data_IF_109086210077
#
_entry.id   IF_109086210077
#
_cell.length_a   1.000
_cell.length_b   1.000
_cell.length_c   1.000
_cell.angle_alpha   90.00
_cell.angle_beta   90.00
_cell.angle_gamma   90.00
#
_symmetry.space_group_name_H-M   'P 1'
#
loop_
_entity.id
_entity.type
_entity.pdbx_description
1 polymer ?
#
# COMPACT_ATOMS: atom_id res chain seq x y z
N UNK A 1 -2.92 24.22 -2.98
CA UNK A 1 -3.49 22.88 -4.42
C UNK A 1 -4.01 21.91 -3.26
N UNK A 2 -5.60 21.66 -3.78
CA UNK A 2 -6.02 19.86 -3.67
C UNK A 2 -5.92 19.33 -4.54
N UNK A 3 -5.06 18.17 -4.25
CA UNK A 3 -5.09 16.87 -5.03
C UNK A 3 -6.30 15.78 -4.98
N UNK A 4 -7.12 15.97 -6.03
CA UNK A 4 -7.91 14.72 -5.96
C UNK A 4 -7.87 13.89 -6.87
N UNK A 5 -7.72 12.23 -6.59
CA UNK A 5 -7.27 10.96 -6.79
C UNK A 5 -8.19 10.46 -7.92
N UNK A 6 -9.28 11.25 -7.52
CA UNK A 6 -10.47 10.51 -8.87
C UNK A 6 -10.25 10.99 -9.82
N UNK A 7 -9.30 12.06 -9.88
CA UNK A 7 -9.13 12.55 -11.66
C UNK A 7 -7.70 12.16 -12.26
N UNK A 8 -7.00 10.75 -11.50
CA UNK A 8 -5.63 10.69 -11.96
C UNK A 8 -6.17 10.31 -13.66
N UNK A 9 -4.65 10.57 -14.22
CA UNK A 9 -4.69 10.38 -15.45
C UNK A 9 -4.55 8.87 -15.58
N UNK A 10 -5.43 8.32 -16.92
CA UNK A 10 -5.35 7.30 -17.37
C UNK A 10 -3.95 6.39 -18.02
N UNK A 11 -3.36 5.53 -17.74
CA UNK A 11 -1.94 4.91 -18.16
C UNK A 11 -2.62 3.66 -18.65
N UNK A 12 -2.02 3.27 -19.68
CA UNK A 12 -2.45 1.97 -20.18
C UNK A 12 -4.01 1.51 -20.77
N UNK A 13 -4.76 2.29 -20.68
CA UNK A 13 -6.07 2.09 -20.90
C UNK A 13 -7.17 2.43 -19.39
N UNK A 14 -6.26 2.62 -18.32
CA UNK A 14 -7.00 2.83 -16.98
C UNK A 14 -6.81 3.47 -16.01
N UNK A 15 -7.55 4.42 -15.15
CA UNK A 15 -6.96 4.92 -14.06
C UNK A 15 -6.42 4.07 -13.12
N UNK A 16 -6.64 3.20 -12.57
CA UNK A 16 -5.87 1.54 -11.99
C UNK A 16 -4.52 1.75 -12.05
N UNK A 17 -4.16 1.66 -13.56
CA UNK A 17 -2.72 1.66 -14.23
C UNK A 17 -2.23 2.86 -14.10
N UNK A 18 -2.77 4.00 -14.22
CA UNK A 18 -2.45 5.68 -13.83
C UNK A 18 -1.96 5.47 -12.31
N UNK A 19 -2.55 5.45 -11.34
CA UNK A 19 -2.51 5.01 -9.87
C UNK A 19 -1.00 4.46 -9.40
N UNK A 20 -1.11 2.93 -10.06
CA UNK A 20 -0.19 2.23 -9.82
C UNK A 20 1.49 2.92 -9.90
N UNK A 21 1.52 3.27 -11.24
CA UNK A 21 2.52 4.09 -11.93
C UNK A 21 2.99 5.17 -11.37
N UNK A 22 1.85 6.14 -10.60
CA UNK A 22 2.08 6.98 -10.05
C UNK A 22 2.93 6.91 -8.56
N UNK A 23 2.56 5.77 -8.01
CA UNK A 23 3.05 5.42 -6.25
C UNK A 23 4.19 5.02 -6.94
N UNK A 24 4.44 3.90 -7.99
CA UNK A 24 5.90 3.67 -8.21
C UNK A 24 6.87 4.66 -8.51
N UNK A 25 6.73 5.36 -9.19
CA UNK A 25 7.36 6.44 -9.55
C UNK A 25 7.69 7.66 -8.39
N UNK A 26 6.41 7.53 -7.28
CA UNK A 26 7.11 8.25 -5.83
C UNK A 26 7.58 7.42 -5.11
N UNK A 27 7.73 6.29 -5.13
CA UNK A 27 8.46 5.40 -3.85
C UNK A 27 10.01 5.15 -4.83
N UNK A 28 10.08 5.44 -6.00
CA UNK A 28 11.38 5.59 -6.61
C UNK A 28 12.53 6.39 -6.14
N UNK A 29 11.43 7.63 -6.43
CA UNK A 29 11.71 8.75 -5.82
C UNK A 29 12.59 8.89 -4.42
N UNK A 30 11.64 8.16 -3.55
CA UNK A 30 11.95 8.08 -2.03
C UNK A 30 13.00 7.17 -1.79
N UNK A 31 14.14 7.34 -2.83
CA UNK A 31 15.25 6.38 -2.28
C UNK A 31 15.77 6.48 -0.76
N UNK A 32 15.42 4.86 -0.23
CA UNK A 32 15.81 4.52 0.97
C UNK A 32 17.63 4.93 0.93
N UNK A 33 18.23 5.94 2.14
CA UNK A 33 19.72 5.90 2.34
C UNK A 33 20.30 4.71 1.87
N UNK A 34 20.15 3.31 2.24
CA UNK A 34 21.07 1.68 1.95
C UNK A 34 20.01 1.66 0.83
N UNK A 35 19.27 1.84 0.09
CA UNK A 35 18.67 1.59 -1.39
C UNK A 35 19.91 0.96 -2.20
N UNK A 36 19.97 0.04 -2.98
CA UNK A 36 20.93 -0.80 -3.58
C UNK A 36 19.87 -0.86 -5.04
N UNK A 37 19.24 -1.10 -5.23
CA UNK A 37 18.11 -1.48 -6.85
C UNK A 37 16.74 -1.42 -6.20
N UNK A 38 16.58 -0.48 -7.23
CA UNK A 38 15.17 -0.48 -7.75
C UNK A 38 14.55 -1.28 -8.30
N UNK A 39 13.44 -1.95 -8.49
CA UNK A 39 12.50 -2.75 -8.95
C UNK A 39 11.01 -2.34 -9.15
N UNK A 40 11.06 -1.97 -10.80
CA UNK A 40 9.41 -1.97 -11.09
C UNK A 40 9.02 -3.22 -11.52
N UNK A 41 7.40 -4.04 -11.39
CA UNK A 41 6.92 -4.66 -11.87
C UNK A 41 5.74 -4.58 -12.96
N UNK A 42 5.75 -5.02 -13.99
CA UNK A 42 4.85 -4.98 -14.99
C UNK A 42 3.27 -5.43 -14.56
N UNK A 43 2.20 -4.76 -14.40
CA UNK A 43 0.85 -5.46 -13.76
C UNK A 43 0.23 -5.85 -14.52
N UNK A 44 0.43 -6.62 -15.77
CA UNK A 44 0.33 -7.88 -16.36
C UNK A 44 -0.42 -9.54 -16.12
N UNK A 45 -0.26 -9.60 -14.48
CA UNK A 45 -0.79 -10.73 -13.94
C UNK A 45 0.03 -11.33 -13.08
N UNK A 46 0.53 -11.59 -12.07
CA UNK A 46 1.25 -12.25 -11.14
C UNK A 46 2.61 -11.10 -10.48
N UNK A 47 1.89 -9.93 -10.18
CA UNK A 47 3.12 -8.65 -9.08
C UNK A 47 3.29 -9.46 -7.81
N UNK A 48 3.00 -10.62 -7.39
CA UNK A 48 4.20 -11.51 -5.83
C UNK A 48 2.99 -10.35 -5.10
N UNK A 49 2.32 -9.69 -5.07
CA UNK A 49 1.52 -8.89 -4.23
C UNK A 49 2.04 -7.47 -3.97
N UNK A 50 3.22 -7.06 -4.55
CA UNK A 50 3.55 -5.77 -4.81
C UNK A 50 4.01 -5.35 -5.70
N UNK A 51 3.93 -3.92 -6.71
CA UNK A 51 3.90 -2.90 -7.33
C UNK A 51 5.39 -2.67 -8.06
N UNK A 52 6.04 -2.52 -6.89
CA UNK A 52 7.23 -2.25 -6.90
C UNK A 52 8.52 -2.38 -5.82
N UNK A 53 9.12 -2.43 -5.36
CA UNK A 53 10.11 -2.76 -4.41
C UNK A 53 11.48 -2.23 -4.51
N UNK A 54 12.36 -1.82 -3.04
CA UNK A 54 13.43 -1.26 -2.94
C UNK A 54 14.32 -2.96 -2.55
N UNK A 55 15.50 -3.10 -3.03
CA UNK A 55 15.99 -4.04 -2.75
C UNK A 55 17.43 -2.97 -1.70
N UNK A 56 17.80 -3.19 -0.75
CA UNK A 56 18.61 -2.94 0.57
C UNK A 56 20.28 -3.70 0.14
N UNK A 57 20.64 -2.68 1.12
CA UNK A 57 22.49 -3.30 0.70
C UNK A 57 22.39 -3.97 1.83
N UNK A 58 21.56 -5.06 2.80
CA UNK A 58 21.71 -6.06 3.30
C UNK A 58 20.56 -6.79 2.49
N UNK A 59 20.21 -6.80 1.58
CA UNK A 59 19.63 -7.95 0.56
C UNK A 59 17.52 -7.57 1.43
N UNK A 60 17.33 -6.60 2.26
CA UNK A 60 16.22 -6.73 2.49
C UNK A 60 15.28 -6.29 1.81
N UNK A 61 13.96 -5.97 1.32
CA UNK A 61 13.32 -5.26 0.94
C UNK A 61 12.10 -4.64 1.39
N UNK A 62 12.03 -3.77 0.64
CA UNK A 62 10.77 -2.78 0.97
C UNK A 62 9.91 -2.66 -0.15
N UNK A 63 8.52 -3.32 0.22
CA UNK A 63 7.55 -3.24 -0.76
C UNK A 63 6.42 -2.23 -0.72
N UNK A 64 6.08 -2.33 -1.93
CA UNK A 64 4.91 -1.15 -2.22
C UNK A 64 3.86 -2.15 -3.12
N UNK A 65 2.32 -2.08 -2.38
CA UNK A 65 1.28 -2.62 -2.81
C UNK A 65 0.08 -1.49 -3.01
N UNK A 66 -0.16 -1.28 -4.48
CA UNK A 66 -0.98 -0.44 -5.16
C UNK A 66 -2.67 -0.63 -5.24
N UNK A 67 -3.57 -0.51 -4.75
CA UNK A 67 -4.66 -0.25 -4.68
C UNK A 67 -5.92 1.15 -5.45
N UNK A 68 -6.63 0.82 -6.45
CA UNK A 68 -7.40 1.93 -6.55
C UNK A 68 -8.22 1.93 -6.14
N UNK A 69 -8.92 2.12 -5.09
CA UNK A 69 -9.99 2.30 -4.63
C UNK A 69 -10.58 3.76 -4.34
N UNK A 70 -11.11 4.51 -5.30
CA UNK A 70 -11.30 5.91 -4.73
C UNK A 70 -13.07 6.40 -4.03
N UNK A 71 -13.61 5.29 -3.96
CA UNK A 71 -14.97 5.45 -3.37
C UNK A 71 -14.91 4.41 -2.11
N UNK A 72 -13.37 4.25 -1.43
CA UNK A 72 -13.70 3.73 -0.18
C UNK A 72 -13.23 2.38 -0.04
N UNK A 73 -13.25 1.59 0.84
CA UNK A 73 -13.09 0.13 1.33
C UNK A 73 -14.74 -0.02 1.89
N UNK A 74 -14.76 -1.78 1.15
CA UNK A 74 -15.40 -2.54 1.85
C UNK A 74 -14.62 -4.03 1.81
N UNK A 75 -15.49 -5.45 2.13
CA UNK A 75 -14.84 -6.46 2.77
C UNK A 75 -13.90 -7.29 1.26
N UNK A 76 -14.39 -6.52 0.17
CA UNK A 76 -14.49 -7.39 -1.51
C UNK A 76 -12.61 -6.51 -1.15
N UNK A 77 -12.83 -5.17 -1.72
CA UNK A 77 -10.99 -4.66 -1.91
C UNK A 77 -10.14 -4.97 -0.71
N UNK A 78 -10.86 -4.82 0.31
CA UNK A 78 -10.07 -5.43 1.96
C UNK A 78 -9.47 -6.77 1.99
N UNK A 79 -10.28 -7.83 1.11
CA UNK A 79 -9.70 -9.22 0.58
C UNK A 79 -8.71 -9.30 -0.07
N UNK A 80 -8.92 -8.37 -0.92
CA UNK A 80 -7.86 -8.02 -2.33
C UNK A 80 -6.52 -7.65 -1.74
N UNK A 81 -6.65 -7.21 -0.49
CA UNK A 81 -5.13 -6.65 0.05
C UNK A 81 -4.75 -7.65 1.18
N UNK A 82 -5.44 -8.84 1.78
CA UNK A 82 -5.03 -9.92 2.58
C UNK A 82 -4.28 -10.81 1.05
N UNK A 83 -5.04 -10.89 0.21
CA UNK A 83 -4.69 -11.78 -1.14
C UNK A 83 -3.02 -11.52 -1.37
N UNK A 84 -2.80 -9.87 -1.80
CA UNK A 84 -1.68 -9.57 -2.39
C UNK A 84 -0.65 -9.93 -1.25
N UNK A 85 -1.06 -9.81 0.51
CA UNK A 85 0.08 -9.67 1.06
C UNK A 85 0.58 -11.06 0.99
N UNK A 86 -0.43 -11.95 1.22
CA UNK A 86 -0.25 -13.44 1.44
C UNK A 86 0.76 -13.66 0.41
N UNK A 87 0.28 -13.54 -0.92
CA UNK A 87 1.47 -13.33 -2.13
C UNK A 87 2.43 -13.07 -2.07
N UNK A 88 3.25 -11.35 -1.68
CA UNK A 88 4.13 -10.93 -1.00
C UNK A 88 4.77 -12.06 -0.07
N UNK A 89 4.29 -12.09 0.97
CA UNK A 89 4.91 -13.51 1.88
C UNK A 89 5.61 -14.17 1.55
N UNK A 90 5.33 -15.14 0.31
CA UNK A 90 5.88 -16.28 0.02
C UNK A 90 6.82 -15.84 -1.46
N UNK A 91 6.28 -14.83 -1.92
CA UNK A 91 7.65 -14.56 -3.03
C UNK A 91 8.66 -13.56 -2.47
N UNK A 92 8.50 -12.59 -1.96
CA UNK A 92 9.42 -12.19 -1.08
C UNK A 92 10.19 -12.45 0.06
N UNK A 93 11.02 -13.09 0.17
CA UNK A 93 11.55 -13.56 1.41
C UNK A 93 11.68 -12.59 2.23
N UNK A 94 12.97 -11.78 1.53
CA UNK A 94 13.58 -10.78 2.27
C UNK A 94 12.78 -9.40 2.54
N UNK A 95 11.20 -9.31 2.06
CA UNK A 95 10.28 -8.47 2.67
C UNK A 95 10.66 -7.79 4.00
N UNK A 96 10.79 -6.74 4.47
CA UNK A 96 11.15 -6.58 5.70
C UNK A 96 9.93 -4.97 5.91
N UNK A 97 10.05 -4.63 4.82
CA UNK A 97 8.37 -3.31 4.96
C UNK A 97 7.63 -3.62 4.25
N UNK A 98 6.39 -3.36 3.88
CA UNK A 98 5.04 -3.86 3.56
C UNK A 98 4.15 -2.45 3.51
N UNK A 99 4.33 -1.79 2.37
CA UNK A 99 3.40 -0.23 2.23
C UNK A 99 2.09 -0.60 1.60
N UNK A 100 1.09 -0.40 1.98
CA UNK A 100 0.33 -0.45 1.57
C UNK A 100 -0.42 0.83 0.85
N UNK A 101 -0.71 0.97 -0.67
CA UNK A 101 -0.78 2.59 -0.48
C UNK A 101 -2.49 2.47 -1.35
N UNK A 102 -3.25 3.59 -1.12
CA UNK A 102 -4.53 3.73 -1.56
C UNK A 102 -5.06 5.27 -1.46
N UNK A 103 -5.94 5.91 -2.53
CA UNK A 103 -6.24 7.23 -3.07
C UNK A 103 -6.84 7.61 -1.84
N UNK A 104 -7.43 7.02 -0.82
CA UNK A 104 -8.01 8.41 0.58
C UNK A 104 -7.23 7.42 1.50
N UNK A 105 -7.57 8.21 2.65
CA UNK A 105 -7.15 8.85 4.07
C UNK A 105 -7.79 7.61 4.73
N UNK A 106 -7.03 7.05 6.48
CA UNK A 106 -7.90 6.05 6.92
C UNK A 106 -8.68 7.46 7.80
N UNK A 107 -9.95 6.58 7.93
CA UNK A 107 -10.75 7.19 8.73
C UNK A 107 -11.22 7.00 9.93
N UNK A 108 -11.10 7.67 11.04
CA UNK A 108 -11.33 7.08 12.73
C UNK A 108 -12.79 7.33 13.08
N UNK A 109 -13.93 6.50 12.52
CA UNK A 109 -14.99 7.13 12.99
C UNK A 109 -15.08 6.49 14.37
N UNK A 110 -15.11 7.58 15.27
CA UNK A 110 -15.25 7.08 17.04
C UNK A 110 -17.10 7.39 17.00
N UNK A 111 -17.84 6.92 16.47
CA UNK A 111 -19.06 7.34 16.17
C UNK A 111 -19.50 6.09 16.43
N UNK A 112 -20.98 5.97 17.67
CA UNK A 112 -21.84 4.79 17.72
C UNK A 112 -22.62 4.97 16.66
N UNK A 113 -22.62 3.55 15.61
CA UNK A 113 -23.99 3.62 14.87
C UNK A 113 -25.26 3.16 15.31
N UNK A 114 -26.50 3.61 14.45
CA UNK A 114 -27.75 3.85 15.14
C UNK A 114 -27.87 2.10 16.31
N UNK A 115 -27.28 1.46 16.28
CA UNK A 115 -27.45 0.29 16.35
C UNK A 115 -26.88 -0.12 18.39
N UNK A 116 -25.99 0.86 18.24
CA UNK A 116 -25.41 1.30 19.89
C UNK A 116 -23.86 0.64 19.31
N UNK A 117 -23.46 0.28 18.46
CA UNK A 117 -22.19 -0.48 18.12
C UNK A 117 -21.49 0.10 17.50
N UNK A 118 -20.24 0.52 17.68
CA UNK A 118 -19.45 1.41 16.62
C UNK A 118 -19.08 1.30 15.35
N UNK A 119 -18.83 2.03 14.40
CA UNK A 119 -18.70 2.19 13.35
C UNK A 119 -17.13 1.71 12.76
N UNK A 120 -17.09 0.82 11.85
CA UNK A 120 -16.10 0.04 12.25
C UNK A 120 -15.14 0.98 10.99
N UNK A 121 -14.37 1.82 11.22
CA UNK A 121 -13.82 2.32 10.40
C UNK A 121 -12.35 2.23 9.63
N UNK A 122 -11.97 2.57 8.52
CA UNK A 122 -10.98 1.97 7.60
C UNK A 122 -9.71 2.34 8.58
N UNK A 123 -9.05 2.65 9.62
CA UNK A 123 -8.36 2.51 10.68
C UNK A 123 -8.20 1.43 11.73
N UNK A 124 -9.82 1.27 11.80
CA UNK A 124 -10.00 -0.35 12.81
C UNK A 124 -9.56 -1.55 11.62
N UNK A 125 -9.95 -1.33 11.06
CA UNK A 125 -9.77 -2.84 9.70
C UNK A 125 -8.40 -2.98 9.03
N UNK A 126 -7.74 -1.41 9.52
CA UNK A 126 -6.34 -1.57 8.84
C UNK A 126 -5.46 -1.88 10.01
N UNK A 127 -5.70 -1.83 11.25
CA UNK A 127 -4.89 -2.08 13.03
C UNK A 127 -5.44 -3.77 12.80
N UNK A 128 -6.74 -4.06 12.48
CA UNK A 128 -6.77 -5.69 12.66
C UNK A 128 -6.47 -6.51 11.57
N UNK A 129 -5.74 -5.73 10.39
CA UNK A 129 -5.65 -6.74 9.20
C UNK A 129 -4.23 -6.56 9.63
N UNK A 130 -3.03 -5.70 9.90
CA UNK A 130 -1.80 -5.33 10.46
C UNK A 130 -1.56 -6.46 11.45
N UNK A 131 -2.25 -6.85 12.67
CA UNK A 131 -2.27 -7.86 13.32
C UNK A 131 -2.35 -9.05 12.88
N UNK A 132 -3.00 -9.51 11.73
CA UNK A 132 -3.49 -10.80 10.77
C UNK A 132 -2.08 -10.70 10.00
N UNK A 133 -1.62 -10.16 9.21
CA UNK A 133 -0.18 -9.80 8.65
C UNK A 133 0.91 -10.51 9.60
N UNK A 134 1.38 -9.88 10.74
CA UNK A 134 2.26 -10.25 11.71
C UNK A 134 2.07 -11.53 12.50
N UNK A 135 1.06 -11.80 12.76
CA UNK A 135 0.88 -13.06 12.91
C UNK A 135 1.31 -14.17 11.62
N UNK A 136 1.00 -14.10 10.32
CA UNK A 136 1.70 -14.24 8.97
C UNK A 136 3.27 -14.63 8.75
N UNK A 137 3.61 -13.71 9.05
CA UNK A 137 4.61 -13.42 8.82
C UNK A 137 5.81 -13.82 9.84
N UNK A 138 5.25 -13.82 11.54
CA UNK A 138 5.56 -14.33 12.56
C UNK A 138 5.72 -16.34 12.46
N UNK A 139 4.39 -16.54 12.00
CA UNK A 139 4.99 -17.82 11.82
C UNK A 139 5.65 -18.52 10.64
N UNK A 140 6.41 -17.84 10.23
CA UNK A 140 7.14 -17.94 8.95
C UNK A 140 8.70 -17.47 9.49
N UNK A 141 7.94 -16.84 10.83
CA UNK A 141 9.89 -16.54 11.66
C UNK A 141 10.63 -15.30 10.97
N UNK A 142 9.27 -14.59 10.29
CA UNK A 142 9.71 -13.09 9.57
C UNK A 142 9.19 -11.80 10.89
N UNK A 143 9.49 -10.76 10.27
CA UNK A 143 9.37 -10.08 11.26
C UNK A 143 9.15 -8.84 10.16
N UNK A 144 8.03 -8.00 9.57
CA UNK A 144 8.11 -6.98 8.93
C UNK A 144 7.02 -5.68 9.25
N UNK A 145 7.55 -4.76 8.72
CA UNK A 145 7.31 -3.33 9.20
C UNK A 145 5.41 -3.25 8.14
N UNK A 146 4.26 -2.64 8.76
CA UNK A 146 3.15 -2.58 7.85
C UNK A 146 3.37 -0.76 7.61
N UNK A 147 3.26 -0.12 6.28
CA UNK A 147 3.03 1.31 6.30
C UNK A 147 1.50 0.98 5.87
N UNK A 148 0.82 2.69 5.90
CA UNK A 148 -0.03 3.01 5.02
C UNK A 148 0.30 4.42 4.10
N UNK A 149 0.41 4.17 2.55
CA UNK A 149 0.53 5.53 2.05
C UNK A 149 -0.81 6.07 1.51
N UNK A 150 -1.42 6.61 2.22
CA UNK A 150 -3.64 7.76 1.85
C UNK A 150 -3.10 8.65 1.22
N UNK A 151 -3.95 9.11 0.83
CA UNK A 151 -4.06 10.21 -0.10
C UNK A 151 -2.85 11.53 0.79
N UNK A 152 -3.20 11.98 2.13
CA UNK A 152 -2.61 12.89 2.32
C UNK A 152 -1.08 12.62 2.51
N UNK A 153 -0.19 11.13 2.54
CA UNK A 153 1.07 10.90 2.39
C UNK A 153 1.15 11.07 0.63
N UNK A 154 0.52 10.47 0.03
CA UNK A 154 1.05 10.77 -1.48
C UNK A 154 1.10 12.04 -1.79
N UNK A 155 -0.35 13.05 -1.31
CA UNK A 155 -0.10 14.11 -1.60
C UNK A 155 1.16 15.33 -1.24
N UNK A 156 1.93 14.66 0.27
CA UNK A 156 2.96 15.21 0.25
C UNK A 156 4.10 14.90 -0.09
N UNK A 157 3.94 13.89 -0.72
CA UNK A 157 5.18 13.52 -1.52
C UNK A 157 5.01 14.10 -3.05
N UNK A 158 4.19 14.67 -3.12
CA UNK A 158 4.44 15.38 -5.05
C UNK A 158 4.17 16.43 -5.00
N UNK A 159 3.76 17.50 -3.55
CA UNK A 159 4.04 18.77 -3.17
C UNK A 159 5.46 19.03 -2.97
N UNK A 160 6.38 18.01 -1.83
CA UNK A 160 7.57 18.26 -1.25
C UNK A 160 8.59 17.61 -2.54
N UNK A 161 8.32 17.22 -3.51
CA UNK A 161 9.13 16.99 -4.55
C UNK A 161 9.58 18.17 -5.49
N UNK A 162 9.78 19.32 -4.57
CA UNK A 162 10.00 20.61 -4.98
C UNK A 162 11.16 20.45 -4.03
N UNK A 163 12.60 20.35 -5.47
CA UNK A 163 14.09 20.69 -4.52
C UNK A 163 15.17 19.72 -4.06
#
# INVERSE_FOLDING_TARGET
MEINFSNIRTQNGSQNSGFEELICQLAHLQRPNNGKLFVRKEGAGGDAGVECYWVLDDDSEIGWQVKYFPDGLNSSSWQQIDESFSAALEKHPNLSQYIVCLPIDKTDSRKKGNNGKLVVSVEDEWKKRVRKWEGQANKKGREIKFSYWGKHEIATLLICAQH
#
